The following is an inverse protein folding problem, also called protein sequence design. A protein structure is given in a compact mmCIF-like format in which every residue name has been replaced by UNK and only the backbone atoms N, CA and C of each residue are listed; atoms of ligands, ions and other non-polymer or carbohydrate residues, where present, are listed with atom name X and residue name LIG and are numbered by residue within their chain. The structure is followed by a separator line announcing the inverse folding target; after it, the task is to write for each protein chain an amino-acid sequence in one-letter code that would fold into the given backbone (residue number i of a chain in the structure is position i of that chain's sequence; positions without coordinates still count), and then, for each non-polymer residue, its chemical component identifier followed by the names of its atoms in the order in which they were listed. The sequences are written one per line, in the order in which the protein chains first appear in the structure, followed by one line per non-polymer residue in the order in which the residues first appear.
data_IF_009056864315
#
_entry.id   IF_009056864315
#
_cell.length_a   1.000
_cell.length_b   1.000
_cell.length_c   1.000
_cell.angle_alpha   90.00
_cell.angle_beta   90.00
_cell.angle_gamma   90.00
#
_symmetry.space_group_name_H-M   'P 1'
#
loop_
_entity.id
_entity.type
_entity.pdbx_description
1 polymer ?
#
# COMPACT_ATOMS: atom_id res chain seq x y z
N UNK A 1 20.21 20.15 -0.46
CA UNK A 1 20.05 18.73 -0.26
C UNK A 1 20.35 17.64 -1.86
N UNK A 2 21.52 16.80 -1.05
CA UNK A 2 21.55 16.04 -2.90
C UNK A 2 20.89 15.06 -2.92
N UNK A 3 20.97 14.56 -3.69
CA UNK A 3 19.93 13.51 -4.87
C UNK A 3 20.26 12.07 -3.83
N UNK A 4 21.45 12.02 -3.53
CA UNK A 4 21.64 10.36 -2.77
C UNK A 4 20.92 10.41 -1.83
N UNK A 5 20.48 11.54 -0.91
CA UNK A 5 19.72 11.70 0.33
C UNK A 5 18.36 11.51 0.08
N UNK A 6 17.65 11.75 -1.08
CA UNK A 6 16.04 11.21 -1.78
C UNK A 6 16.54 9.88 -2.07
N UNK A 7 16.99 9.54 -3.19
CA UNK A 7 16.87 7.82 -3.92
C UNK A 7 18.29 6.97 -2.85
N UNK A 8 17.78 6.63 -1.77
CA UNK A 8 18.92 6.11 -1.13
C UNK A 8 18.03 4.24 -0.73
N UNK A 9 18.90 3.50 -0.49
CA UNK A 9 18.42 1.64 -0.36
C UNK A 9 18.17 2.38 1.45
N UNK A 10 16.90 1.90 1.57
CA UNK A 10 16.54 1.86 2.87
C UNK A 10 15.62 0.54 3.45
N UNK A 11 16.07 0.72 5.08
CA UNK A 11 15.49 -0.64 5.31
C UNK A 11 14.29 -0.43 5.78
N UNK A 12 13.53 -1.66 5.98
CA UNK A 12 12.28 -1.57 7.06
C UNK A 12 12.44 -2.46 7.83
N UNK A 13 12.41 -1.88 9.25
CA UNK A 13 12.68 -1.94 10.76
C UNK A 13 13.89 -2.99 10.81
N UNK A 14 14.13 -4.09 9.57
CA UNK A 14 15.39 -5.18 9.83
C UNK A 14 15.99 -4.57 8.25
N UNK A 15 17.45 -5.29 8.96
CA UNK A 15 18.77 -5.00 7.79
C UNK A 15 18.48 -6.05 6.42
N UNK A 16 17.08 -7.23 6.70
CA UNK A 16 16.91 -8.13 5.52
C UNK A 16 15.72 -7.52 4.63
N UNK A 17 15.06 -6.89 4.79
CA UNK A 17 13.69 -6.16 4.25
C UNK A 17 14.87 -4.77 3.25
N UNK A 18 14.94 -4.57 1.87
CA UNK A 18 15.48 -3.61 1.60
C UNK A 18 14.22 -2.90 0.38
N UNK A 19 14.60 -1.23 0.23
CA UNK A 19 14.28 -0.66 -0.81
C UNK A 19 15.11 -0.19 -1.59
N UNK A 20 14.65 0.20 -3.22
CA UNK A 20 13.32 0.43 -3.52
C UNK A 20 12.99 -1.48 -4.07
N UNK A 21 11.50 -1.45 -3.67
CA UNK A 21 10.71 -2.65 -4.81
C UNK A 21 9.57 -2.10 -5.30
N UNK A 22 8.99 -3.05 -6.02
CA UNK A 22 7.72 -2.73 -6.85
C UNK A 22 7.08 -4.25 -6.35
N UNK A 23 6.01 -3.87 -5.98
CA UNK A 23 4.74 -4.77 -5.65
C UNK A 23 3.72 -5.44 -6.19
N UNK A 24 3.69 -6.10 -6.91
CA UNK A 24 2.68 -6.83 -7.84
C UNK A 24 1.08 -7.09 -7.04
N UNK A 25 0.18 -6.46 -7.27
CA UNK A 25 -1.28 -6.49 -6.49
C UNK A 25 -1.77 -7.18 -6.72
N UNK A 26 -2.55 -8.32 -6.40
CA UNK A 26 -3.93 -9.30 -6.54
C UNK A 26 -4.80 -8.58 -6.06
N UNK A 27 -5.71 -8.14 -7.14
CA UNK A 27 -7.61 -8.03 -6.21
C UNK A 27 -8.85 -8.18 -6.93
N UNK A 28 -9.55 -8.53 -6.29
CA UNK A 28 -11.12 -9.36 -7.00
C UNK A 28 -11.51 -8.23 -8.12
N UNK A 29 -11.40 -6.78 -7.84
CA UNK A 29 -12.04 -5.43 -8.20
C UNK A 29 -11.34 -5.42 -9.82
N UNK A 30 -10.03 -5.92 -9.47
CA UNK A 30 -9.80 -5.62 -11.19
C UNK A 30 -9.83 -6.81 -12.09
N UNK A 31 -9.59 -8.13 -11.59
CA UNK A 31 -9.98 -9.15 -12.32
C UNK A 31 -10.96 -10.09 -11.69
N UNK A 32 -11.88 -10.94 -12.51
CA UNK A 32 -12.63 -11.91 -12.39
C UNK A 32 -12.21 -13.49 -11.92
N UNK A 33 -11.19 -13.85 -12.24
CA UNK A 33 -10.91 -15.14 -12.24
C UNK A 33 -9.31 -14.72 -11.42
N UNK A 34 -9.50 -14.02 -10.13
CA UNK A 34 -8.24 -13.27 -9.58
C UNK A 34 -6.98 -15.04 -8.73
N UNK A 35 -7.97 -16.07 -8.52
CA UNK A 35 -7.48 -17.00 -7.69
C UNK A 35 -6.64 -17.16 -8.48
N UNK A 36 -7.53 -18.05 -9.55
CA UNK A 36 -6.04 -18.78 -10.74
C UNK A 36 -5.37 -17.72 -11.45
N UNK A 37 -5.22 -16.70 -11.53
CA UNK A 37 -4.49 -15.65 -11.79
C UNK A 37 -3.10 -15.60 -10.32
N UNK A 38 -3.96 -16.03 -9.54
CA UNK A 38 -2.69 -15.56 -8.03
C UNK A 38 -2.02 -16.85 -8.01
N UNK A 39 -2.81 -17.83 -8.29
CA UNK A 39 -2.07 -19.32 -8.26
C UNK A 39 -0.76 -19.36 -9.48
N UNK A 40 -1.21 -19.37 -10.67
CA UNK A 40 -0.78 -19.17 -12.06
C UNK A 40 1.03 -18.46 -11.33
N UNK A 41 0.59 -17.08 -11.34
CA UNK A 41 1.66 -16.35 -11.22
C UNK A 41 2.85 -16.11 -9.68
N UNK A 42 2.48 -17.24 -8.92
CA UNK A 42 2.54 -17.73 -7.60
C UNK A 42 3.81 -18.34 -7.38
N UNK A 43 4.52 -18.68 -8.33
CA UNK A 43 5.94 -19.71 -8.61
C UNK A 43 6.61 -18.46 -9.15
N UNK A 44 6.51 -17.45 -9.70
CA UNK A 44 7.29 -16.20 -10.63
C UNK A 44 7.47 -15.02 -9.49
N UNK A 45 6.55 -14.83 -8.53
CA UNK A 45 6.27 -13.56 -7.83
C UNK A 45 7.44 -14.19 -6.34
N UNK A 46 7.86 -14.37 -6.32
CA UNK A 46 8.76 -14.93 -5.07
C UNK A 46 9.37 -13.95 -3.99
N UNK A 47 9.73 -12.96 -4.73
CA UNK A 47 10.05 -11.28 -3.52
C UNK A 47 8.99 -10.77 -2.68
N UNK A 48 8.16 -9.95 -3.24
CA UNK A 48 6.42 -9.53 -2.61
C UNK A 48 5.49 -9.49 -3.30
N UNK A 49 4.48 -9.43 -3.06
CA UNK A 49 3.05 -9.16 -3.67
C UNK A 49 2.37 -8.31 -2.19
N UNK A 50 1.37 -8.26 -2.89
CA UNK A 50 0.26 -7.38 -2.17
C UNK A 50 -1.56 -8.20 -2.54
N UNK A 51 -2.20 -8.48 -1.59
CA UNK A 51 -3.11 -9.19 -1.42
C UNK A 51 -4.19 -8.06 -0.30
N UNK A 52 -5.33 -8.13 -0.89
CA UNK A 52 -6.30 -7.95 0.13
C UNK A 52 -6.99 -8.64 0.91
N UNK A 53 -7.04 -8.22 2.21
CA UNK A 53 -7.73 -9.04 3.46
C UNK A 53 -8.94 -9.22 2.82
N UNK A 54 -9.63 -8.69 2.27
CA UNK A 54 -11.28 -8.29 1.45
C UNK A 54 -10.94 -10.23 1.11
N UNK A 55 -10.08 -9.70 -0.31
CA UNK A 55 -10.36 -11.19 -0.95
C UNK A 55 -10.00 -12.25 -0.16
N UNK A 56 -9.01 -12.45 0.87
CA UNK A 56 -8.92 -13.40 1.99
C UNK A 56 -10.01 -13.96 2.39
N UNK A 57 -10.61 -12.64 3.11
CA UNK A 57 -12.03 -13.23 4.02
C UNK A 57 -12.85 -13.64 3.04
N UNK A 58 -13.21 -13.33 1.98
CA UNK A 58 -14.46 -13.63 0.62
C UNK A 58 -14.11 -15.19 -0.01
N UNK A 59 -13.02 -15.42 0.78
CA UNK A 59 -11.87 -16.62 0.31
C UNK A 59 -12.08 -16.25 -1.39
N UNK A 60 -11.81 -15.13 -2.20
CA UNK A 60 -11.82 -14.55 -3.63
C UNK A 60 -10.47 -14.90 -4.06
N UNK A 61 -9.18 -14.95 -3.05
CA UNK A 61 -7.83 -15.97 -2.68
C UNK A 61 -8.11 -16.66 -1.96
N UNK A 62 -7.40 -18.15 -2.28
CA UNK A 62 -7.08 -19.20 -1.08
C UNK A 62 -6.05 -18.47 0.06
N UNK A 63 -6.65 -18.57 0.82
CA UNK A 63 -5.25 -18.52 1.62
C UNK A 63 -4.02 -19.40 1.79
N UNK A 64 -4.25 -20.56 1.60
CA UNK A 64 -3.02 -21.94 1.40
C UNK A 64 -1.83 -20.77 0.34
N UNK A 65 -2.26 -20.49 -0.75
CA UNK A 65 -1.22 -20.46 -1.82
C UNK A 65 -0.45 -18.79 -1.96
N UNK A 66 -0.51 -18.21 -0.05
CA UNK A 66 -0.23 -16.88 -0.09
C UNK A 66 1.37 -16.34 0.18
N UNK A 67 1.43 -17.35 0.96
CA UNK A 67 3.06 -17.60 1.18
C UNK A 67 3.89 -18.15 0.61
N UNK A 68 3.60 -18.27 -1.03
CA UNK A 68 4.31 -18.27 -1.80
C UNK A 68 5.64 -17.15 -2.00
N UNK A 69 5.50 -15.70 -1.73
CA UNK A 69 6.15 -14.68 -1.66
C UNK A 69 7.63 -14.49 -0.25
N UNK A 70 8.43 -14.01 -0.29
CA UNK A 70 9.23 -13.73 0.88
C UNK A 70 8.42 -12.79 1.77
N UNK A 71 7.76 -11.48 1.02
CA UNK A 71 7.14 -10.98 1.70
C UNK A 71 6.04 -10.39 0.77
N UNK A 72 4.90 -10.39 2.19
CA UNK A 72 3.08 -10.15 2.05
C UNK A 72 3.02 -8.71 2.43
N UNK A 73 2.40 -8.18 1.76
CA UNK A 73 1.58 -6.49 1.84
C UNK A 73 0.13 -7.36 2.14
N UNK A 74 -0.12 -7.02 3.14
CA UNK A 74 -2.03 -6.81 3.53
C UNK A 74 -2.52 -6.18 3.42
N UNK A 75 -3.07 -5.91 2.23
CA UNK A 75 -3.80 -4.66 2.38
C UNK A 75 -5.22 -4.66 3.32
N UNK A 76 -5.80 -3.49 3.50
CA UNK A 76 -7.12 -3.39 4.25
C UNK A 76 -8.57 -3.87 3.95
N UNK A 77 -8.53 -4.27 2.49
CA UNK A 77 -9.66 -4.18 1.85
C UNK A 77 -10.11 -3.01 1.40
N UNK A 78 -9.89 -2.31 1.23
CA UNK A 78 -10.64 -0.84 1.60
C UNK A 78 -10.78 -0.36 -0.10
N UNK A 79 -10.21 -0.70 -1.22
CA UNK A 79 -10.28 -0.79 -2.34
C UNK A 79 -11.45 -1.66 -3.20
N UNK A 80 -11.55 -2.92 -2.37
CA UNK A 80 -12.34 -3.96 -2.77
C UNK A 80 -13.90 -3.59 -2.42
N UNK A 81 -14.27 -3.09 -1.12
CA UNK A 81 -15.61 -2.77 -0.29
C UNK A 81 -15.56 -1.35 -0.59
N UNK A 82 -15.76 -0.54 -1.84
CA UNK A 82 -16.06 0.30 -1.77
C UNK A 82 -16.71 0.25 -3.32
N UNK A 83 -18.18 1.07 -3.32
CA UNK A 83 -18.58 1.05 -4.66
C UNK A 83 -18.45 2.18 -5.93
N UNK A 84 -16.56 2.46 -5.52
CA UNK A 84 -16.53 3.86 -6.80
C UNK A 84 -16.49 3.17 -8.07
N UNK A 85 -16.95 4.15 -8.90
CA UNK A 85 -16.84 3.91 -10.67
C UNK A 85 -15.51 4.45 -10.63
N UNK A 86 -14.11 3.35 -11.27
CA UNK A 86 -12.79 3.89 -11.24
C UNK A 86 -12.73 3.56 -12.66
N UNK A 87 -11.81 4.04 -13.25
CA UNK A 87 -11.12 3.95 -14.42
C UNK A 87 -10.52 2.34 -14.57
N UNK A 88 -10.20 1.78 -13.74
CA UNK A 88 -9.56 0.08 -13.12
C UNK A 88 -10.94 -0.67 -13.42
N UNK A 89 -12.02 -0.35 -13.09
CA UNK A 89 -13.44 -1.12 -13.03
C UNK A 89 -13.84 -1.60 -14.75
N UNK A 90 -12.64 -1.55 -15.99
CA UNK A 90 -13.23 -0.90 -17.27
C UNK A 90 -13.24 -2.93 -17.77
N UNK A 91 -12.68 -3.92 -16.93
CA UNK A 91 -13.25 -5.40 -16.50
C UNK A 91 -14.22 -6.19 -16.31
N UNK A 92 -14.95 -5.41 -15.46
CA UNK A 92 -15.73 -6.30 -14.54
C UNK A 92 -17.24 -5.14 -14.30
N UNK A 93 -18.24 -4.97 -15.38
CA UNK A 93 -19.47 -4.64 -15.39
C UNK A 93 -20.46 -5.10 -14.22
N UNK A 94 -19.98 -6.04 -13.62
CA UNK A 94 -20.68 -6.22 -12.18
C UNK A 94 -20.27 -6.77 -10.98
N UNK A 95 -19.17 -5.51 -10.83
CA UNK A 95 -18.30 -6.51 -9.25
C UNK A 95 -19.35 -6.08 -8.41
N UNK A 96 -20.04 -7.05 -7.46
CA UNK A 96 -20.49 -6.84 -5.88
C UNK A 96 -20.10 -6.41 -4.94
N UNK A 97 -19.67 -5.23 -4.15
CA UNK A 97 -19.32 -5.67 -2.92
C UNK A 97 -20.10 -5.79 -2.01
N UNK A 98 -19.34 -6.78 -0.95
CA UNK A 98 -19.92 -7.27 0.17
C UNK A 98 -19.48 -6.30 1.81
N UNK A 99 -20.33 -6.21 2.49
CA UNK A 99 -19.86 -5.85 4.02
C UNK A 99 -18.89 -6.32 4.37
N UNK A 100 -18.15 -4.80 4.32
CA UNK A 100 -16.57 -4.88 5.25
C UNK A 100 -16.66 -3.73 6.19
N UNK A 101 -15.76 -4.53 7.06
CA UNK A 101 -15.53 -3.24 8.15
C UNK A 101 -14.19 -3.99 9.44
N UNK A 102 -13.70 -3.15 10.17
CA UNK A 102 -12.59 -3.75 10.62
C UNK A 102 -12.31 -4.61 11.59
N UNK A 103 -13.70 -4.95 12.29
CA UNK A 103 -13.48 -6.56 12.92
C UNK A 103 -12.95 -7.80 11.80
N UNK A 104 -13.67 -7.70 11.09
CA UNK A 104 -13.87 -8.69 9.56
C UNK A 104 -12.29 -8.60 8.99
N UNK A 105 -11.71 -7.26 9.38
CA UNK A 105 -10.16 -7.27 8.69
C UNK A 105 -9.40 -7.70 9.46
N UNK A 106 -9.76 -7.52 11.24
CA UNK A 106 -8.73 -8.23 12.39
C UNK A 106 -8.92 -9.66 12.12
N UNK A 107 -10.14 -9.99 11.98
CA UNK A 107 -10.04 -11.74 11.91
C UNK A 107 -9.23 -11.92 10.95
N UNK A 108 -9.18 -11.21 9.52
CA UNK A 108 -8.15 -11.76 8.59
C UNK A 108 -6.32 -11.92 9.20
N UNK A 109 -6.46 -10.97 10.12
CA UNK A 109 -5.02 -10.55 10.64
C UNK A 109 -4.51 -11.98 11.47
N UNK A 110 -5.28 -11.85 12.79
CA UNK A 110 -5.57 -12.62 13.52
C UNK A 110 -4.96 -14.28 13.04
N UNK A 111 -5.80 -14.82 11.77
CA UNK A 111 -5.50 -16.05 11.53
C UNK A 111 -4.14 -16.18 10.30
N UNK A 112 -3.68 -15.06 10.14
CA UNK A 112 -2.98 -15.03 9.19
C UNK A 112 -1.74 -15.97 10.07
N UNK A 113 -0.86 -16.41 8.76
CA UNK A 113 0.18 -17.57 9.60
C UNK A 113 1.46 -16.77 9.33
N UNK A 114 2.35 -16.38 10.01
CA UNK A 114 3.43 -15.44 10.17
C UNK A 114 5.47 -16.28 9.61
N UNK A 115 4.58 -17.07 7.96
CA UNK A 115 5.76 -17.86 7.60
C UNK A 115 6.74 -16.72 6.81
N UNK A 116 5.96 -16.08 6.10
CA UNK A 116 6.53 -15.04 5.39
C UNK A 116 6.50 -13.44 6.05
N UNK A 117 7.19 -12.71 5.66
CA UNK A 117 7.59 -11.18 6.40
C UNK A 117 6.52 -10.54 6.04
N UNK A 118 5.86 -10.24 6.81
CA UNK A 118 4.30 -9.72 6.69
C UNK A 118 4.20 -8.41 6.97
N UNK A 119 4.12 -7.60 5.91
CA UNK A 119 3.67 -6.19 6.20
C UNK A 119 2.06 -5.93 6.63
N UNK A 120 1.50 -5.45 7.61
CA UNK A 120 0.14 -4.82 7.58
C UNK A 120 -0.23 -3.51 7.64
N UNK A 121 -1.40 -3.22 6.37
CA UNK A 121 -1.81 -1.58 6.14
C UNK A 121 -2.82 -2.13 7.01
N UNK A 122 -2.41 -0.66 7.62
CA UNK A 122 -3.98 0.30 8.52
C UNK A 122 -5.14 0.37 8.34
N UNK A 123 -6.25 0.25 8.40
CA UNK A 123 -7.57 0.01 8.26
C UNK A 123 -7.89 1.75 7.66
N UNK A 124 -8.49 1.75 6.48
CA UNK A 124 -8.80 3.10 6.04
C UNK A 124 -9.96 3.69 7.15
N UNK A 125 -9.62 4.77 7.32
CA UNK A 125 -10.25 5.72 8.51
C UNK A 125 -10.71 6.85 7.14
N UNK A 126 -11.28 7.49 6.09
CA UNK A 126 -11.74 8.08 5.25
C UNK A 126 -12.50 9.34 6.43
N UNK A 127 -12.21 10.65 6.25
CA UNK A 127 -12.95 11.93 6.61
C UNK A 127 -12.24 12.49 7.55
N UNK A 128 -11.44 10.80 8.40
CA UNK A 128 -10.81 11.64 10.03
C UNK A 128 -9.71 12.30 10.15
N UNK A 129 -9.56 13.46 11.02
CA UNK A 129 -7.98 14.20 10.86
C UNK A 129 -7.06 13.06 11.22
N UNK A 130 -5.95 14.01 10.78
CA UNK A 130 -4.93 12.88 11.02
C UNK A 130 -3.95 11.93 11.88
N UNK A 131 -4.60 13.16 13.25
CA UNK A 131 -4.39 12.62 14.49
C UNK A 131 -4.99 11.74 15.03
N UNK A 132 -6.21 11.40 14.26
CA UNK A 132 -7.51 10.26 14.73
C UNK A 132 -7.30 8.91 13.51
N UNK A 133 -6.63 9.72 12.62
CA UNK A 133 -5.89 8.36 11.94
C UNK A 133 -4.61 7.78 12.55
N UNK A 134 -3.46 8.03 12.73
CA UNK A 134 -2.86 7.69 13.90
C UNK A 134 -3.13 7.20 14.66
N UNK A 135 -4.00 7.65 16.10
CA UNK A 135 -4.01 7.00 17.03
C UNK A 135 -4.97 5.32 16.72
N UNK A 136 -5.78 5.59 15.96
CA UNK A 136 -6.71 4.41 15.43
C UNK A 136 -5.38 2.95 14.90
N UNK A 137 -4.21 3.61 13.91
CA UNK A 137 -3.31 2.86 13.45
C UNK A 137 -2.62 2.15 14.69
N UNK A 138 -2.31 3.03 15.72
CA UNK A 138 -1.78 3.13 16.70
C UNK A 138 -2.25 1.63 17.42
N UNK A 139 -3.62 1.77 17.69
CA UNK A 139 -4.70 0.98 17.99
C UNK A 139 -4.78 -0.24 17.68
N UNK A 140 -4.75 -0.62 16.36
CA UNK A 140 -4.93 -1.75 16.06
C UNK A 140 -3.26 -2.30 15.67
N UNK A 141 -2.42 -1.40 15.44
CA UNK A 141 -1.24 -2.34 15.19
C UNK A 141 -0.53 -2.96 16.85
N UNK A 142 -0.77 -2.10 17.73
CA UNK A 142 -0.40 -2.40 19.05
C UNK A 142 -0.98 -3.96 19.62
N UNK A 143 -1.60 -4.65 18.87
CA UNK A 143 -2.23 -6.03 19.29
C UNK A 143 -1.19 -7.02 18.22
N UNK A 144 -0.11 -6.38 17.55
CA UNK A 144 0.55 -6.89 16.41
C UNK A 144 1.99 -6.88 15.70
N UNK A 145 2.77 -6.76 17.28
CA UNK A 145 4.15 -5.96 17.31
C UNK A 145 5.22 -6.91 16.20
N UNK A 146 4.71 -8.12 16.43
CA UNK A 146 5.52 -8.97 15.16
C UNK A 146 5.44 -8.89 13.84
N UNK A 147 4.73 -7.97 13.36
CA UNK A 147 4.22 -7.62 11.88
C UNK A 147 4.83 -6.38 11.91
N UNK A 148 5.02 -6.26 10.70
CA UNK A 148 5.47 -4.94 10.17
C UNK A 148 4.47 -3.87 9.60
N UNK A 149 4.48 -2.55 10.18
CA UNK A 149 3.61 -1.51 10.30
C UNK A 149 3.67 -0.34 8.80
N UNK A 150 2.60 -0.60 8.06
CA UNK A 150 2.89 0.42 6.48
C UNK A 150 1.38 1.38 6.96
N UNK A 151 1.52 2.46 7.46
CA UNK A 151 0.64 3.46 8.00
C UNK A 151 0.08 4.45 6.47
N UNK A 152 -0.83 3.94 5.51
CA UNK A 152 -1.43 4.46 4.98
C UNK A 152 -2.66 5.57 5.10
N UNK A 153 -2.25 6.98 5.07
CA UNK A 153 -2.87 8.31 5.42
C UNK A 153 -3.88 8.41 4.40
N UNK A 154 -5.48 8.75 4.75
CA UNK A 154 -5.92 8.83 3.73
C UNK A 154 -6.73 10.24 3.87
N UNK A 155 -6.73 11.47 2.82
CA UNK A 155 -8.00 11.98 2.77
C UNK A 155 -8.82 12.70 4.38
N UNK A 156 -8.88 13.67 4.73
CA UNK A 156 -9.67 14.31 5.92
C UNK A 156 -10.97 15.23 5.27
N UNK A 157 -10.75 15.71 4.13
CA UNK A 157 -11.67 16.47 3.41
C UNK A 157 -12.64 15.63 2.21
N UNK A 158 -13.43 16.09 1.86
CA UNK A 158 -14.37 15.72 0.33
C UNK A 158 -13.45 16.44 -0.42
N UNK A 159 -12.38 16.82 -0.91
CA UNK A 159 -11.59 17.29 -2.35
C UNK A 159 -10.86 16.16 -2.14
N UNK A 160 -11.08 14.84 -1.62
CA UNK A 160 -10.33 13.58 -1.89
C UNK A 160 -8.29 13.62 -1.98
N UNK A 161 -7.98 14.72 -1.04
CA UNK A 161 -6.75 14.96 -1.23
C UNK A 161 -5.84 15.18 -0.01
N UNK A 162 -4.71 14.74 -0.03
CA UNK A 162 -4.09 14.67 1.12
C UNK A 162 -3.52 15.80 1.84
N UNK A 163 -3.93 16.42 3.08
CA UNK A 163 -3.19 16.89 3.22
C UNK A 163 -1.76 17.43 4.27
N UNK A 164 -1.06 18.28 3.55
CA UNK A 164 0.34 17.62 3.25
C UNK A 164 0.96 18.68 4.41
N UNK A 165 0.78 19.52 4.65
CA UNK A 165 1.30 20.63 5.63
C UNK A 165 0.33 19.87 6.67
N UNK A 166 -0.54 19.25 7.04
CA UNK A 166 -1.07 18.78 8.01
C UNK A 166 -0.21 17.55 9.02
N UNK A 167 -0.36 16.83 7.33
CA UNK A 167 0.65 15.72 7.48
C UNK A 167 2.26 15.70 8.26
N UNK A 168 2.63 16.66 7.54
CA UNK A 168 4.52 17.16 7.62
C UNK A 168 4.29 17.89 9.46
N UNK A 169 3.53 18.35 9.64
CA UNK A 169 3.13 18.38 11.22
C UNK A 169 3.06 18.00 12.09
N UNK A 170 2.89 16.39 12.03
CA UNK A 170 2.42 15.08 12.75
C UNK A 170 3.59 14.15 12.07
N UNK A 171 4.79 14.29 11.67
CA UNK A 171 5.82 13.65 11.38
C UNK A 171 6.76 12.93 12.09
N UNK A 172 6.90 13.52 13.09
CA UNK A 172 7.14 12.80 14.39
C UNK A 172 6.42 11.72 15.31
N UNK A 173 5.16 12.17 15.08
CA UNK A 173 4.06 11.20 15.44
C UNK A 173 4.22 9.65 14.35
N UNK A 174 4.60 10.04 13.13
CA UNK A 174 4.71 9.13 11.96
C UNK A 174 5.69 8.04 11.92
N UNK A 175 6.60 8.26 12.58
CA UNK A 175 7.84 7.51 12.96
C UNK A 175 7.70 6.44 13.55
N UNK A 176 6.82 6.04 14.09
CA UNK A 176 6.67 4.82 14.96
C UNK A 176 6.14 3.71 14.28
N UNK A 177 5.41 4.26 12.92
CA UNK A 177 5.50 3.30 11.66
C UNK A 177 6.88 2.41 10.80
N UNK A 178 6.83 1.46 10.69
CA UNK A 178 7.99 0.83 9.84
C UNK A 178 7.67 1.62 8.33
N UNK A 179 6.50 2.18 7.53
CA UNK A 179 6.24 2.66 6.24
C UNK A 179 5.21 3.35 6.62
N UNK A 180 5.65 4.77 5.48
CA UNK A 180 4.72 5.96 5.18
C UNK A 180 4.06 5.32 3.79
N UNK A 181 2.29 5.06 4.12
CA UNK A 181 1.73 5.03 3.15
C UNK A 181 0.84 5.86 2.09
N UNK A 182 0.77 6.42 0.99
CA UNK A 182 -0.25 7.07 0.02
C UNK A 182 -0.94 6.24 -0.70
N UNK A 183 -1.61 6.98 -1.22
CA UNK A 183 -2.67 6.47 -2.48
C UNK A 183 -2.22 7.43 -3.36
N UNK A 184 -1.43 7.17 -4.78
CA UNK A 184 -0.62 7.77 -5.79
C UNK A 184 -1.94 9.17 -6.31
N UNK A 185 -3.51 8.66 -6.46
CA UNK A 185 -4.29 9.69 -6.30
C UNK A 185 -4.41 11.10 -5.68
N UNK A 186 -4.81 10.42 -4.17
CA UNK A 186 -4.76 11.31 -3.15
C UNK A 186 -3.67 12.59 -2.90
N UNK A 187 -2.24 12.14 -3.53
CA UNK A 187 -1.11 13.20 -3.22
C UNK A 187 -1.38 14.22 -4.43
N UNK A 188 -2.48 14.53 -5.32
CA UNK A 188 -2.28 15.14 -5.63
C UNK A 188 -3.13 14.95 -7.22
N UNK A 189 -3.85 16.13 -8.20
CA UNK A 189 -4.46 16.36 -9.02
C UNK A 189 -3.78 16.14 -10.50
N UNK A 190 -2.48 16.17 -10.34
CA UNK A 190 -1.43 15.88 -11.47
C UNK A 190 -0.18 15.11 -11.13
N UNK A 191 0.86 14.49 -12.02
CA UNK A 191 1.96 13.80 -11.52
C UNK A 191 2.68 14.67 -10.92
N UNK A 192 2.78 16.03 -11.68
CA UNK A 192 3.82 17.44 -11.20
C UNK A 192 3.48 17.47 -9.52
N UNK A 193 2.26 17.97 -9.48
CA UNK A 193 1.65 17.79 -7.93
C UNK A 193 1.97 16.85 -7.09
N UNK A 194 1.89 15.90 -7.27
CA UNK A 194 2.08 14.08 -6.29
C UNK A 194 3.90 14.10 -5.82
N UNK A 195 4.45 14.72 -7.62
CA UNK A 195 5.90 14.58 -7.04
C UNK A 195 6.52 16.13 -6.19
N UNK A 196 5.93 17.07 -6.63
CA UNK A 196 6.21 18.11 -6.02
C UNK A 196 5.90 17.95 -4.29
N UNK A 197 4.64 16.99 -3.80
CA UNK A 197 3.88 16.70 -2.46
C UNK A 197 4.96 15.54 -1.94
N UNK A 198 5.46 14.33 -2.18
CA UNK A 198 6.13 13.50 -2.14
C UNK A 198 7.42 14.07 -1.71
N UNK A 199 7.92 14.67 -2.94
CA UNK A 199 9.05 15.44 -2.44
C UNK A 199 9.49 16.47 -1.17
N UNK A 200 8.26 17.59 -1.03
CA UNK A 200 8.25 17.98 0.55
C UNK A 200 7.85 16.87 1.50
N UNK A 201 7.13 15.69 1.41
CA UNK A 201 7.26 15.05 2.49
C UNK A 201 8.47 14.61 2.65
N UNK A 202 9.53 13.82 1.96
CA UNK A 202 11.00 13.27 1.75
C UNK A 202 11.98 14.30 2.50
N UNK A 203 11.53 15.53 1.75
CA UNK A 203 12.54 16.49 2.85
C UNK A 203 12.04 16.93 3.65
N UNK A 204 10.94 16.84 4.73
CA UNK A 204 10.56 17.19 5.82
C UNK A 204 11.61 15.63 6.77
N UNK A 205 10.60 14.23 6.36
CA UNK A 205 11.91 13.40 7.14
C UNK A 205 13.01 13.40 7.28
N UNK A 206 13.69 13.83 5.84
CA UNK A 206 15.30 14.04 5.94
C UNK A 206 15.72 14.60 6.85
N UNK A 207 14.88 16.10 7.20
CA UNK A 207 15.30 17.37 7.99
C UNK A 207 15.38 16.58 9.49
N UNK A 208 14.60 15.92 9.83
CA UNK A 208 14.03 15.41 11.10
C UNK A 208 15.15 14.33 11.73
N UNK A 209 15.93 13.82 10.27
CA UNK A 209 17.05 12.47 10.50
C UNK A 209 15.51 11.39 10.46
N UNK A 210 14.67 11.23 9.93
CA UNK A 210 13.91 10.03 10.00
C UNK A 210 13.73 9.46 8.72
N UNK A 211 14.27 7.99 8.83
CA UNK A 211 14.50 6.96 7.41
C UNK A 211 13.18 6.25 7.81
N UNK A 212 12.61 6.20 7.03
CA UNK A 212 11.06 5.36 6.97
C UNK A 212 11.54 5.42 5.37
N UNK A 213 10.99 4.21 4.89
CA UNK A 213 10.59 4.36 3.52
C UNK A 213 9.28 4.92 3.15
N UNK A 214 8.74 5.74 2.20
CA UNK A 214 7.50 5.78 1.64
C UNK A 214 7.27 4.99 0.49
N UNK A 215 5.87 4.55 0.64
CA UNK A 215 5.12 3.56 -0.15
C UNK A 215 4.20 3.98 -0.95
N UNK A 216 4.00 4.08 -2.27
CA UNK A 216 2.72 4.46 -3.35
C UNK A 216 2.25 3.52 -3.98
N UNK A 217 0.97 3.68 -3.48
CA UNK A 217 0.03 2.66 -3.40
C UNK A 217 -0.91 3.35 -4.96
N UNK A 218 -2.03 2.48 -5.49
CA UNK A 218 -2.30 2.46 -6.88
C UNK A 218 -1.76 3.15 -8.22
N UNK A 219 -0.19 3.11 -8.00
CA UNK A 219 0.18 3.53 -9.40
C UNK A 219 0.20 2.50 -10.73
N UNK A 220 -0.32 3.08 -11.58
CA UNK A 220 -0.65 2.23 -12.46
C UNK A 220 0.06 2.00 -13.87
N UNK A 221 1.14 3.55 -13.60
CA UNK A 221 1.94 3.30 -14.99
C UNK A 221 3.03 3.28 -14.59
N UNK A 222 4.08 2.24 -14.87
CA UNK A 222 5.36 2.08 -15.29
C UNK A 222 6.19 3.16 -15.07
N UNK A 223 6.57 3.81 -15.98
CA UNK A 223 6.78 5.54 -15.73
C UNK A 223 6.80 6.48 -14.36
N UNK A 224 5.64 6.19 -14.46
CA UNK A 224 5.37 7.11 -13.24
C UNK A 224 5.77 6.31 -11.71
N UNK A 225 5.86 5.15 -11.55
CA UNK A 225 6.75 3.90 -10.85
C UNK A 225 8.35 4.73 -10.51
N UNK A 226 8.83 4.92 -11.51
CA UNK A 226 10.30 5.44 -11.61
C UNK A 226 10.66 6.77 -11.11
N UNK A 227 9.46 7.59 -11.62
CA UNK A 227 9.24 9.16 -11.57
C UNK A 227 9.52 9.29 -10.11
N UNK A 228 8.36 8.24 -9.22
CA UNK A 228 8.26 8.58 -7.56
C UNK A 228 9.46 8.01 -6.91
N UNK A 229 10.12 7.35 -7.28
CA UNK A 229 11.18 6.75 -6.68
C UNK A 229 12.81 7.85 -6.93
N UNK A 230 12.67 8.52 -8.03
CA UNK A 230 13.57 9.61 -8.24
C UNK A 230 13.34 10.85 -7.04
N UNK A 231 11.70 10.48 -7.10
CA UNK A 231 10.85 11.40 -5.84
C UNK A 231 10.97 11.56 -4.89
N UNK A 232 11.79 10.25 -4.35
CA UNK A 232 11.82 10.05 -2.68
C UNK A 232 10.75 8.47 -2.34
N UNK A 233 9.98 7.84 -3.11
CA UNK A 233 9.39 6.84 -3.07
C UNK A 233 10.42 6.11 -2.93
N UNK A 234 9.97 4.63 -2.18
CA UNK A 234 10.68 3.61 -2.04
C UNK A 234 9.80 1.99 -2.57
N UNK A 235 8.49 1.99 -2.08
CA UNK A 235 7.83 1.19 -2.56
C UNK A 235 6.97 1.78 -3.68
N UNK A 236 6.55 0.89 -4.78
CA UNK A 236 5.91 1.09 -5.70
C UNK A 236 4.95 -0.27 -5.86
N UNK A 237 3.88 0.34 -5.76
CA UNK A 237 3.03 -0.98 -6.41
C UNK A 237 2.15 -0.82 -7.58
N UNK A 238 2.38 -2.28 -8.32
CA UNK A 238 1.90 -2.46 -10.41
C UNK A 238 0.81 -3.19 -10.20
N UNK A 239 0.10 -2.52 -10.49
CA UNK A 239 -1.50 -3.43 -10.74
C UNK A 239 -0.97 -4.38 -11.99
N UNK A 240 -1.38 -6.21 -12.16
CA UNK A 240 -0.73 -7.21 -12.10
C UNK A 240 -1.03 -6.87 -14.22
N UNK A 241 -2.50 -5.78 -13.85
CA UNK A 241 -2.53 -5.79 -15.78
C UNK A 241 -0.90 -5.66 -16.63
N UNK A 242 -0.30 -4.86 -16.24
CA UNK A 242 0.70 -4.50 -17.48
C UNK A 242 2.03 -5.66 -16.92
N UNK A 243 2.09 -6.68 -15.98
CA UNK A 243 3.05 -7.62 -15.94
C UNK A 243 2.65 -8.69 -17.16
N UNK A 244 1.09 -9.21 -17.16
CA UNK A 244 1.26 -10.07 -17.97
C UNK A 244 0.94 -9.72 -19.66
N UNK A 245 0.87 -8.10 -19.55
CA UNK A 245 0.87 -7.73 -21.15
C UNK A 245 2.28 -7.12 -21.67
N UNK A 246 3.16 -7.42 -21.11
CA UNK A 246 4.63 -7.33 -21.10
C UNK A 246 4.99 -8.57 -21.65
N UNK A 247 4.67 -9.76 -21.24
CA UNK A 247 5.49 -11.03 -21.36
C UNK A 247 4.49 -11.57 -22.07
N UNK A 248 3.39 -10.85 -23.28
CA UNK A 248 2.67 -12.16 -23.85
C UNK A 248 3.54 -11.51 -25.44
N UNK A 249 4.35 -10.90 -25.64
CA UNK A 249 5.13 -9.94 -26.43
C UNK A 249 6.46 -10.81 -27.23
#
# INVERSE_FOLDING_TARGET
MKLEQICKIRNIKSDYIKTPMVVPSFSSKGFIDIDNIHRMLNKYIINSKLISAYDLYYKNISSEDIYGSEILFLDSGGYESKNYFQTSNIFISEYKTLEWNENKYEDVIRNIKPISDIIIINYDFEKDKTENQILFAQRLFSNYDYLYKDFLIKPDDSKGMINIEEYIANIEKLSTFDILGFTEKELGESIKQRLENLLKIRVALINLEIDKPIHILGCLDPISIWLYFLFGADIGFMFLIIMVKVCVF
#
